data_IF_651512522975
#
_entry.id   IF_651512522975
#
_cell.length_a   1.000
_cell.length_b   1.000
_cell.length_c   1.000
_cell.angle_alpha   90.00
_cell.angle_beta   90.00
_cell.angle_gamma   90.00
#
_symmetry.space_group_name_H-M   'P 1'
#
loop_
_entity.id
_entity.type
_entity.pdbx_description
1 polymer ?
#
# COMPACT_ATOMS: atom_id res chain seq x y z
N UNK A 1 -5.69 -22.91 -29.78
CA UNK A 1 -5.85 -21.28 -28.99
C UNK A 1 -4.46 -21.13 -27.98
N UNK A 2 -3.65 -20.13 -28.56
CA UNK A 2 -2.91 -20.02 -27.41
C UNK A 2 -3.44 -18.96 -25.99
N UNK A 3 -2.83 -19.56 -24.84
CA UNK A 3 -3.56 -18.92 -23.78
C UNK A 3 -3.07 -17.37 -23.66
N UNK A 4 -4.25 -16.75 -23.26
CA UNK A 4 -4.47 -15.10 -23.24
C UNK A 4 -3.14 -14.74 -21.64
N UNK A 5 -3.30 -15.55 -20.99
CA UNK A 5 -2.28 -15.44 -19.38
C UNK A 5 -1.53 -16.16 -19.64
N UNK A 6 0.15 -15.64 -19.96
CA UNK A 6 1.08 -16.63 -19.37
C UNK A 6 2.07 -15.70 -18.64
N UNK A 7 2.36 -16.22 -17.41
CA UNK A 7 3.58 -15.23 -17.13
C UNK A 7 4.53 -16.74 -16.96
N UNK A 8 5.98 -15.65 -17.68
CA UNK A 8 7.00 -16.42 -17.78
C UNK A 8 7.72 -15.58 -16.74
N UNK A 9 8.84 -16.39 -16.51
CA UNK A 9 9.26 -16.87 -14.69
C UNK A 9 10.86 -15.64 -15.25
N UNK A 10 10.33 -14.62 -15.70
CA UNK A 10 11.82 -13.69 -15.93
C UNK A 10 12.27 -12.58 -14.78
N UNK A 11 12.97 -11.98 -15.05
CA UNK A 11 13.31 -10.50 -13.98
C UNK A 11 12.10 -9.64 -13.76
N UNK A 12 11.15 -9.39 -15.01
CA UNK A 12 9.49 -8.64 -14.98
C UNK A 12 8.32 -9.17 -14.00
N UNK A 13 8.63 -10.46 -14.06
CA UNK A 13 7.68 -11.28 -12.89
C UNK A 13 8.16 -11.31 -11.72
N UNK A 14 9.65 -11.60 -11.75
CA UNK A 14 10.41 -12.01 -10.33
C UNK A 14 10.35 -11.08 -9.42
N UNK A 15 11.10 -9.74 -9.96
CA UNK A 15 11.53 -8.51 -9.12
C UNK A 15 9.75 -8.19 -8.79
N UNK A 16 8.96 -8.22 -9.89
CA UNK A 16 7.33 -7.46 -9.26
C UNK A 16 7.11 -8.67 -8.09
N UNK A 17 7.14 -9.58 -8.20
CA UNK A 17 6.57 -10.46 -6.72
C UNK A 17 7.72 -10.24 -5.73
N UNK A 18 8.87 -10.09 -5.53
CA UNK A 18 9.78 -9.70 -4.48
C UNK A 18 8.93 -8.24 -4.13
N UNK A 19 9.01 -7.51 -5.13
CA UNK A 19 8.79 -6.25 -4.32
C UNK A 19 7.18 -6.35 -3.72
N UNK A 20 6.43 -6.64 -4.39
CA UNK A 20 5.53 -7.08 -4.03
C UNK A 20 5.08 -7.60 -1.94
N UNK A 21 5.76 -9.03 -2.06
CA UNK A 21 6.61 -9.57 -0.67
C UNK A 21 6.84 -8.34 0.28
N UNK A 22 7.91 -7.64 -0.15
CA UNK A 22 8.52 -6.63 0.52
C UNK A 22 8.03 -5.43 1.15
N UNK A 23 6.83 -4.74 0.01
CA UNK A 23 6.11 -3.72 0.22
C UNK A 23 4.86 -4.55 1.58
N UNK A 24 4.67 -5.30 1.20
CA UNK A 24 3.20 -6.26 2.37
C UNK A 24 3.88 -6.33 3.56
N UNK A 25 5.25 -6.54 3.84
CA UNK A 25 5.65 -6.74 5.07
C UNK A 25 6.16 -5.44 5.53
N UNK A 26 6.59 -4.61 4.78
CA UNK A 26 6.28 -3.18 5.21
C UNK A 26 5.16 -2.81 5.73
N UNK A 27 4.17 -2.68 4.71
CA UNK A 27 3.08 -2.01 5.12
C UNK A 27 2.31 -3.08 6.83
N UNK A 28 2.32 -3.96 6.65
CA UNK A 28 2.05 -4.67 8.08
C UNK A 28 2.80 -4.36 9.35
N UNK A 29 4.51 -4.45 8.69
CA UNK A 29 5.47 -4.10 10.12
C UNK A 29 4.51 -2.04 10.63
N UNK A 30 4.61 -1.25 9.54
CA UNK A 30 4.40 0.12 10.07
C UNK A 30 2.66 -0.14 10.98
N UNK A 31 2.11 -0.66 10.49
CA UNK A 31 0.73 -0.56 10.85
C UNK A 31 0.86 -1.23 12.07
N UNK A 32 1.46 -2.67 12.76
CA UNK A 32 1.44 -3.50 13.61
C UNK A 32 2.21 -2.54 14.50
N UNK A 33 3.59 -1.67 13.98
CA UNK A 33 4.16 -1.14 15.12
C UNK A 33 3.14 0.21 15.68
N UNK A 34 2.30 1.25 14.39
CA UNK A 34 1.23 1.73 15.29
C UNK A 34 -0.02 1.40 16.12
N UNK A 35 -0.07 0.12 15.61
CA UNK A 35 -1.80 -0.43 16.62
C UNK A 35 -1.07 -0.87 18.35
N UNK A 36 0.59 -1.71 18.10
CA UNK A 36 0.59 -1.56 19.23
C UNK A 36 1.45 -1.09 19.92
N UNK A 37 2.20 -0.03 19.50
CA UNK A 37 3.36 1.22 20.30
C UNK A 37 2.51 2.60 20.45
N UNK A 38 1.59 2.56 19.19
CA UNK A 38 0.46 3.73 19.62
C UNK A 38 -0.16 3.67 20.55
N UNK A 39 -0.86 2.77 20.55
CA UNK A 39 -1.47 1.87 21.87
C UNK A 39 -1.13 2.41 23.26
N UNK A 40 -0.15 1.61 23.32
CA UNK A 40 0.83 1.76 24.64
C UNK A 40 1.11 3.12 25.04
N UNK A 41 1.36 4.29 24.16
CA UNK A 41 1.66 5.47 24.20
C UNK A 41 0.52 5.87 24.43
N UNK A 42 -0.37 5.37 24.44
CA UNK A 42 -1.92 6.25 24.16
C UNK A 42 -2.23 6.14 25.93
N UNK A 43 -2.01 4.77 26.47
CA UNK A 43 -2.52 4.30 27.54
C UNK A 43 -1.39 4.98 28.60
N UNK A 44 -0.18 4.92 28.43
CA UNK A 44 0.66 5.59 29.42
C UNK A 44 0.64 7.08 29.71
N UNK A 45 -0.01 7.62 28.63
CA UNK A 45 -0.21 9.46 28.41
C UNK A 45 -1.53 9.56 29.49
N UNK A 46 -2.80 8.50 29.27
CA UNK A 46 -3.71 8.73 29.81
C UNK A 46 -3.31 8.66 31.12
N UNK A 47 -3.12 7.58 31.76
CA UNK A 47 -2.35 7.07 32.95
C UNK A 47 -1.42 8.11 33.88
N UNK A 48 -0.95 9.19 32.91
CA UNK A 48 -0.20 10.56 33.48
C UNK A 48 -1.18 11.85 33.55
N UNK A 49 -2.38 11.50 32.45
CA UNK A 49 -3.01 13.15 32.24
C UNK A 49 -4.53 13.07 33.62
N UNK A 50 -4.54 11.98 33.85
CA UNK A 50 -6.39 11.80 34.99
C UNK A 50 -7.08 11.84 33.85
N UNK A 51 -8.31 11.39 34.52
CA UNK A 51 -9.73 11.24 33.69
C UNK A 51 -10.35 13.23 33.71
N UNK A 52 -10.64 13.29 32.61
CA UNK A 52 -10.73 14.73 31.94
C UNK A 52 -10.12 15.32 31.26
N UNK A 53 -8.93 15.36 30.93
CA UNK A 53 -7.72 16.36 29.70
C UNK A 53 -7.79 15.30 28.25
N UNK A 54 -7.97 15.91 27.71
CA UNK A 54 -7.52 15.26 26.57
C UNK A 54 -5.98 14.53 26.33
N UNK A 55 -5.96 13.06 25.86
CA UNK A 55 -4.21 12.83 26.34
C UNK A 55 -3.43 13.49 25.14
N UNK A 56 -2.70 13.58 25.42
CA UNK A 56 -1.77 14.22 24.74
C UNK A 56 -0.63 13.30 24.74
N UNK A 57 -0.49 12.52 23.43
CA UNK A 57 0.95 11.62 23.35
C UNK A 57 2.29 12.29 23.29
N UNK A 58 3.18 12.60 24.07
CA UNK A 58 4.54 13.18 23.81
C UNK A 58 5.17 13.07 22.22
N UNK A 59 5.64 14.00 22.07
CA UNK A 59 6.51 13.69 20.63
C UNK A 59 7.43 12.52 20.41
N UNK A 60 8.04 12.13 21.21
CA UNK A 60 9.23 11.13 21.10
C UNK A 60 8.47 9.81 21.13
N UNK A 61 7.33 9.40 21.71
CA UNK A 61 6.40 8.38 21.57
C UNK A 61 6.00 8.40 20.50
N UNK A 62 5.02 8.92 20.01
CA UNK A 62 5.03 9.44 19.04
C UNK A 62 5.73 8.87 17.27
N UNK A 63 7.03 9.25 17.51
CA UNK A 63 7.57 8.88 16.92
C UNK A 63 8.31 7.59 16.76
N UNK A 64 9.04 7.06 18.47
CA UNK A 64 8.56 5.55 18.07
C UNK A 64 7.76 4.75 18.02
N UNK A 65 6.56 5.29 17.49
CA UNK A 65 5.43 4.61 17.01
C UNK A 65 4.83 4.89 15.58
N UNK A 66 5.48 5.64 14.83
CA UNK A 66 5.12 5.91 13.54
C UNK A 66 6.48 5.71 12.95
N UNK A 67 7.08 4.71 12.52
CA UNK A 67 8.79 4.08 11.91
C UNK A 67 8.58 4.56 10.54
N UNK A 68 9.72 5.12 10.30
CA UNK A 68 10.14 5.11 8.83
C UNK A 68 9.47 4.20 7.97
N UNK A 69 8.90 4.61 7.32
CA UNK A 69 8.64 3.29 6.08
C UNK A 69 9.70 2.79 5.28
N UNK A 70 10.82 2.54 5.51
CA UNK A 70 12.08 1.83 4.27
C UNK A 70 11.56 0.21 3.60
N UNK A 71 11.17 -0.42 4.21
CA UNK A 71 10.89 -1.57 3.67
C UNK A 71 9.53 -1.14 2.50
N UNK A 72 8.67 -0.67 3.15
CA UNK A 72 7.46 -0.44 1.98
C UNK A 72 7.92 0.82 0.82
N UNK A 73 8.59 1.59 1.24
CA UNK A 73 9.51 2.19 -0.11
C UNK A 73 10.18 1.33 -1.00
N UNK A 74 11.22 0.50 -0.40
CA UNK A 74 12.16 -0.35 -1.60
C UNK A 74 11.10 -1.38 -1.82
N UNK A 75 10.07 -2.14 -1.60
CA UNK A 75 8.91 -3.09 -2.37
C UNK A 75 8.98 -1.99 -3.30
N UNK A 76 8.27 -1.05 -3.40
CA UNK A 76 7.88 -0.34 -4.42
C UNK A 76 8.94 0.07 -5.33
N UNK A 77 10.08 0.51 -5.05
CA UNK A 77 11.53 0.81 -5.77
C UNK A 77 11.68 -0.63 -6.57
N UNK A 78 11.75 -1.67 -6.39
CA UNK A 78 11.65 -3.04 -6.85
C UNK A 78 10.92 -3.16 -8.02
N UNK A 79 9.58 -2.81 -7.51
CA UNK A 79 8.30 -3.22 -8.18
C UNK A 79 7.89 -2.43 -9.20
N UNK A 80 8.66 -1.11 -9.18
CA UNK A 80 9.03 0.00 -10.17
C UNK A 80 9.94 -0.42 -11.31
N UNK A 81 11.21 -0.86 -10.42
CA UNK A 81 11.93 -1.36 -11.82
C UNK A 81 11.74 -2.58 -12.55
N UNK A 82 10.86 -3.53 -11.75
CA UNK A 82 10.34 -5.07 -12.48
C UNK A 82 9.79 -4.12 -14.15
N UNK A 83 9.39 -2.83 -14.40
CA UNK A 83 8.81 -2.35 -15.61
C UNK A 83 10.53 -1.99 -16.71
N UNK A 84 11.37 -2.23 -16.51
CA UNK A 84 12.35 -2.02 -16.98
C UNK A 84 12.49 -3.35 -18.11
N UNK A 85 12.14 -4.34 -17.22
CA UNK A 85 12.23 -5.63 -18.60
C UNK A 85 10.74 -6.34 -19.13
N UNK A 86 10.88 -7.04 -19.44
CA UNK A 86 9.48 -7.32 -20.95
C UNK A 86 8.94 -8.69 -19.92
N UNK A 87 7.71 -8.85 -20.69
CA UNK A 87 7.15 -10.37 -19.93
C UNK A 87 7.41 -10.75 -20.59
N UNK A 88 8.33 -11.26 -21.57
CA UNK A 88 9.04 -12.27 -22.42
C UNK A 88 9.60 -12.87 -21.76
N UNK A 89 10.45 -13.08 -20.61
CA UNK A 89 11.15 -14.03 -20.05
C UNK A 89 12.20 -13.62 -19.92
N UNK A 90 12.62 -12.72 -20.78
CA UNK A 90 14.17 -12.13 -21.36
C UNK A 90 15.01 -11.12 -19.90
N UNK A 91 16.03 -11.56 -20.38
CA UNK A 91 16.97 -10.43 -19.09
C UNK A 91 17.39 -9.01 -19.88
N UNK A 92 17.96 -9.35 -21.07
CA UNK A 92 17.48 -7.86 -21.71
C UNK A 92 16.62 -7.00 -21.20
N UNK A 93 16.78 -5.54 -21.02
CA UNK A 93 16.68 -4.44 -20.19
C UNK A 93 15.39 -4.30 -22.04
N UNK A 94 14.00 -3.62 -21.48
CA UNK A 94 13.19 -3.51 -22.47
C UNK A 94 12.85 -2.34 -23.01
N UNK A 95 12.93 -1.54 -24.57
CA UNK A 95 12.74 -0.52 -24.96
C UNK A 95 11.84 0.65 -23.48
N UNK A 96 12.00 1.49 -23.27
CA UNK A 96 11.72 2.81 -22.59
C UNK A 96 10.39 3.48 -23.46
N UNK A 97 9.33 2.69 -23.48
CA UNK A 97 8.14 3.22 -24.15
C UNK A 97 7.46 4.14 -23.18
N UNK A 98 6.49 5.36 -23.70
CA UNK A 98 6.22 6.14 -22.47
C UNK A 98 5.27 5.37 -21.82
N UNK A 99 4.60 4.22 -21.96
CA UNK A 99 3.54 3.53 -21.31
C UNK A 99 4.20 2.73 -20.07
N UNK A 100 5.40 2.49 -20.31
CA UNK A 100 6.36 1.67 -19.34
C UNK A 100 6.93 2.73 -18.30
N UNK A 101 7.57 3.97 -19.16
CA UNK A 101 7.89 5.23 -18.23
C UNK A 101 6.46 5.72 -17.39
N UNK A 102 5.33 5.52 -17.86
CA UNK A 102 3.96 5.92 -16.61
C UNK A 102 3.94 5.22 -15.87
N UNK A 103 4.24 3.64 -16.28
CA UNK A 103 4.11 2.56 -15.19
C UNK A 103 5.34 2.86 -14.08
N UNK A 104 6.17 3.08 -14.23
CA UNK A 104 7.10 3.75 -13.53
C UNK A 104 6.56 4.75 -12.09
N UNK A 105 6.61 5.33 -13.11
CA UNK A 105 5.73 7.29 -12.35
C UNK A 105 4.74 6.72 -11.55
N UNK A 106 3.80 6.06 -12.00
CA UNK A 106 2.72 5.96 -10.88
C UNK A 106 3.21 5.36 -9.93
N UNK A 107 3.63 4.16 -10.27
CA UNK A 107 4.56 3.19 -9.01
C UNK A 107 5.39 4.08 -7.72
N UNK A 108 6.08 4.63 -8.44
CA UNK A 108 6.79 6.28 -7.57
C UNK A 108 5.80 6.78 -6.74
N UNK A 109 4.77 7.00 -7.54
CA UNK A 109 3.59 8.22 -6.87
C UNK A 109 3.17 7.60 -6.05
N UNK A 110 2.51 5.97 -5.65
CA UNK A 110 2.48 5.27 -4.74
C UNK A 110 3.24 4.88 -3.57
N UNK A 111 4.38 4.92 -3.95
CA UNK A 111 5.15 5.20 -2.26
C UNK A 111 5.39 6.14 -2.09
N UNK A 112 5.57 7.33 -2.67
CA UNK A 112 5.45 8.59 -1.84
C UNK A 112 4.35 9.03 -0.97
N UNK A 113 2.68 9.27 -2.00
CA UNK A 113 1.78 8.99 -1.48
C UNK A 113 1.42 8.13 -0.68
N UNK A 114 1.50 6.99 -0.57
CA UNK A 114 1.11 6.24 0.81
C UNK A 114 2.17 5.64 2.25
N UNK A 115 3.15 7.05 1.68
CA UNK A 115 4.58 6.17 2.76
C UNK A 115 4.54 7.63 3.54
N UNK A 116 5.46 8.64 4.00
CA UNK A 116 5.74 9.49 4.48
C UNK A 116 4.61 10.77 4.72
N UNK A 117 4.26 11.10 3.64
CA UNK A 117 3.03 12.10 3.81
C UNK A 117 1.79 11.83 4.26
N UNK A 118 0.91 10.22 4.06
CA UNK A 118 0.26 9.73 4.66
C UNK A 118 0.60 9.06 6.27
N UNK A 119 1.34 9.19 6.60
CA UNK A 119 1.77 8.90 7.72
C UNK A 119 1.79 9.60 8.86
N UNK A 120 2.05 10.93 8.63
CA UNK A 120 2.24 12.47 9.05
C UNK A 120 0.52 12.80 8.72
N UNK A 121 0.13 12.59 7.99
CA UNK A 121 -1.35 13.10 8.08
C UNK A 121 -2.26 12.42 9.22
N UNK A 122 -2.12 11.30 9.49
CA UNK A 122 -2.44 10.30 10.39
C UNK A 122 -2.14 10.61 11.67
N UNK A 123 -1.02 10.60 11.86
CA UNK A 123 -0.05 10.85 12.82
C UNK A 123 -0.75 12.28 13.56
N UNK A 124 -1.24 13.07 12.80
CA UNK A 124 -1.51 14.62 13.34
C UNK A 124 -2.52 15.06 12.93
N UNK A 125 -3.66 13.70 12.70
CA UNK A 125 -4.90 13.58 12.41
C UNK A 125 -5.40 14.64 11.51
N UNK A 126 -4.28 15.04 10.62
CA UNK A 126 -5.25 16.41 9.43
C UNK A 126 -5.50 15.70 8.44
N UNK A 127 -6.78 15.87 8.72
CA UNK A 127 -7.92 14.84 7.62
C UNK A 127 -8.21 15.35 6.62
N UNK A 128 -8.48 16.78 5.96
CA UNK A 128 -7.82 17.14 5.15
C UNK A 128 -6.75 17.13 4.20
N UNK A 129 -5.75 17.01 4.76
CA UNK A 129 -4.12 16.76 3.96
C UNK A 129 -4.36 14.65 3.79
N UNK A 130 -5.66 13.95 4.80
CA UNK A 130 -5.48 12.64 4.30
C UNK A 130 -6.60 12.08 3.22
N UNK A 131 -7.64 13.25 3.02
CA UNK A 131 -8.64 13.09 2.40
C UNK A 131 -7.55 13.58 0.63
N UNK A 132 -6.97 14.47 0.61
CA UNK A 132 -5.93 14.67 -0.78
C UNK A 132 -5.07 13.39 -1.19
N UNK A 133 -4.60 12.92 -0.12
CA UNK A 133 -3.59 11.52 -0.65
C UNK A 133 -4.00 10.46 -0.81
N UNK A 134 -5.40 10.13 -0.17
CA UNK A 134 -6.40 9.32 -0.51
C UNK A 134 -7.06 9.04 -1.77
N UNK A 135 -7.20 9.95 -2.12
CA UNK A 135 -7.78 10.86 -3.74
C UNK A 135 -6.20 10.33 -4.61
N UNK A 136 -5.57 10.59 -4.27
CA UNK A 136 -4.32 10.67 -4.95
C UNK A 136 -3.64 9.33 -5.09
N UNK A 137 -3.97 8.43 -4.46
CA UNK A 137 -3.45 7.02 -4.15
C UNK A 137 -4.83 6.47 -4.82
N UNK A 138 -5.80 6.25 -4.68
CA UNK A 138 -7.13 5.64 -5.97
C UNK A 138 -6.67 6.08 -7.39
N UNK A 139 -6.19 7.32 -7.45
CA UNK A 139 -6.27 7.99 -8.92
C UNK A 139 -4.96 7.33 -9.37
N UNK A 140 -3.92 7.46 -8.38
CA UNK A 140 -2.40 6.35 -9.07
C UNK A 140 -2.82 5.04 -9.31
N UNK A 141 -3.01 4.25 -8.29
CA UNK A 141 -3.85 3.22 -8.65
C UNK A 141 -4.71 2.57 -10.27
N UNK A 142 -5.64 3.65 -10.22
CA UNK A 142 -6.40 3.76 -11.60
C UNK A 142 -5.29 3.96 -12.77
N UNK A 143 -4.41 4.75 -12.80
CA UNK A 143 -3.24 5.45 -13.71
C UNK A 143 -2.44 3.70 -13.55
N UNK A 144 -1.94 3.36 -12.53
CA UNK A 144 -0.88 2.57 -12.63
C UNK A 144 -1.72 1.16 -13.64
N UNK A 145 -2.78 0.62 -13.46
CA UNK A 145 -4.28 0.02 -13.73
C UNK A 145 -3.78 0.12 -15.26
N UNK A 146 -4.20 1.19 -16.14
CA UNK A 146 -4.26 1.09 -17.30
C UNK A 146 -2.61 1.23 -17.97
N UNK A 147 -1.98 1.77 -17.69
CA UNK A 147 -0.62 1.68 -18.24
C UNK A 147 0.15 0.36 -17.95
N UNK A 148 -0.01 -0.56 -16.85
CA UNK A 148 -0.01 -1.74 -16.86
C UNK A 148 -0.68 -3.02 -17.54
N UNK A 149 -1.77 -2.77 -17.91
CA UNK A 149 -2.72 -3.14 -19.07
C UNK A 149 -1.70 -3.11 -20.51
N UNK A 150 -1.73 -1.61 -20.90
CA UNK A 150 -0.98 -1.32 -21.96
C UNK A 150 0.16 -1.62 -22.15
N UNK A 151 1.34 -2.15 -21.21
CA UNK A 151 2.30 -2.79 -20.83
C UNK A 151 2.78 -3.82 -21.81
N UNK A 152 1.57 -5.05 -20.87
CA UNK A 152 1.52 -6.03 -21.18
C UNK A 152 1.37 -6.73 -22.91
N UNK A 153 0.39 -5.75 -23.01
CA UNK A 153 -0.20 -6.21 -24.35
C UNK A 153 -1.35 -7.21 -24.23
N UNK A 154 -1.78 -8.05 -23.45
CA UNK A 154 -2.81 -8.96 -23.27
C UNK A 154 -3.84 -8.66 -23.18
N UNK A 155 -4.51 -7.46 -23.93
CA UNK A 155 -5.46 -6.56 -24.03
C UNK A 155 -6.42 -6.97 -22.71
N UNK A 156 -7.54 -7.43 -23.07
CA UNK A 156 -8.76 -7.17 -21.66
C UNK A 156 -8.46 -7.84 -20.34
N UNK A 157 -7.99 -9.65 -20.45
CA UNK A 157 -7.94 -10.14 -19.67
C UNK A 157 -7.05 -9.03 -18.57
N UNK A 158 -5.91 -8.64 -18.97
CA UNK A 158 -5.02 -7.76 -17.96
C UNK A 158 -5.26 -6.78 -17.63
N UNK A 159 -6.51 -5.74 -18.06
CA UNK A 159 -7.03 -4.62 -17.83
C UNK A 159 -8.36 -4.73 -16.18
N UNK A 160 -8.81 -6.28 -16.57
CA UNK A 160 -10.23 -6.75 -15.62
C UNK A 160 -9.21 -7.46 -14.39
N UNK A 161 -8.42 -8.46 -14.45
CA UNK A 161 -7.41 -8.46 -13.73
C UNK A 161 -6.88 -7.60 -12.52
N UNK A 162 -5.99 -6.64 -13.46
CA UNK A 162 -5.48 -5.32 -12.77
C UNK A 162 -6.30 -4.58 -11.72
N UNK A 163 -7.69 -4.17 -12.56
CA UNK A 163 -8.71 -3.66 -11.94
C UNK A 163 -9.13 -4.14 -11.35
N UNK A 164 -9.61 -5.24 -10.84
CA UNK A 164 -9.82 -6.15 -9.49
C UNK A 164 -8.87 -5.95 -8.40
N UNK A 165 -7.54 -6.33 -9.01
CA UNK A 165 -7.05 -6.42 -7.95
C UNK A 165 -6.45 -5.24 -7.47
N UNK A 166 -6.58 -3.96 -8.02
CA UNK A 166 -6.63 -2.39 -7.36
C UNK A 166 -7.75 -1.93 -6.37
N UNK A 167 -9.04 -2.71 -7.17
CA UNK A 167 -10.27 -2.09 -6.11
C UNK A 167 -9.87 -3.42 -4.93
N UNK A 168 -9.53 -4.68 -4.97
CA UNK A 168 -9.75 -5.37 -3.52
C UNK A 168 -8.38 -4.68 -3.04
N UNK A 169 -7.17 -3.91 -3.31
CA UNK A 169 -6.45 -3.34 -2.55
C UNK A 169 -6.60 -2.37 -1.66
N UNK A 170 -7.64 -1.46 -2.54
CA UNK A 170 -8.35 0.06 -1.86
C UNK A 170 -9.24 -0.44 -1.22
N UNK A 171 -10.36 -1.55 -1.43
CA UNK A 171 -11.02 -2.26 -0.53
C UNK A 171 -10.74 -2.37 0.82
N UNK A 172 -9.48 -3.20 0.77
CA UNK A 172 -8.56 -3.56 1.80
C UNK A 172 -8.20 -2.81 2.96
N UNK A 173 -7.93 -1.58 2.32
CA UNK A 173 -7.19 -0.80 3.31
C UNK A 173 -7.83 0.26 4.03
N UNK A 174 -9.84 0.09 3.41
CA UNK A 174 -10.61 0.53 4.22
C UNK A 174 -11.07 -0.09 5.13
N UNK A 175 -10.94 -1.24 4.98
CA UNK A 175 -11.35 -1.94 5.83
C UNK A 175 -10.42 -2.64 7.06
N UNK A 176 -9.50 -2.57 7.37
CA UNK A 176 -8.21 -2.49 7.53
C UNK A 176 -8.68 -1.50 8.46
N UNK A 177 -8.50 -0.25 7.80
CA UNK A 177 -8.08 1.21 9.27
C UNK A 177 -9.44 0.88 9.55
N UNK A 178 -10.64 0.86 9.14
CA UNK A 178 -12.30 1.09 10.02
C UNK A 178 -11.77 0.16 11.40
N UNK A 179 -10.97 -1.00 11.39
CA UNK A 179 -11.92 -2.15 12.39
C UNK A 179 -9.97 -2.48 13.30
N UNK A 180 -9.06 -1.64 12.94
CA UNK A 180 -7.24 -2.00 13.53
C UNK A 180 -7.92 -1.05 15.03
N UNK A 181 -7.20 -1.33 15.75
CA UNK A 181 -6.65 -0.66 17.31
C UNK A 181 -6.17 0.93 17.02
N UNK A 182 -5.41 1.59 15.96
CA UNK A 182 -4.87 2.69 15.60
C UNK A 182 -5.27 3.45 14.43
N UNK A 183 -6.64 2.71 13.90
CA UNK A 183 -6.81 3.27 12.65
C UNK A 183 -8.05 4.69 12.77
N UNK A 184 -9.25 4.46 12.29
CA UNK A 184 -9.51 5.27 12.22
C UNK A 184 -10.59 6.15 13.37
N UNK A 185 -10.52 4.93 14.20
CA UNK A 185 -10.43 5.26 15.81
C UNK A 185 -9.99 6.18 16.43
N UNK A 186 -8.53 6.25 15.83
CA UNK A 186 -7.49 7.33 16.29
C UNK A 186 -7.44 8.85 15.61
N UNK A 187 -8.27 8.77 14.26
CA UNK A 187 -8.40 10.09 13.60
C UNK A 187 -9.44 10.70 14.22
N UNK A 188 -10.41 9.87 14.25
CA UNK A 188 -11.52 10.54 14.64
C UNK A 188 -11.79 11.41 16.10
N UNK A 189 -11.13 10.39 17.28
CA UNK A 189 -11.58 10.15 18.40
C UNK A 189 -10.49 10.54 19.37
N UNK A 190 -9.10 10.72 18.79
CA UNK A 190 -8.01 10.59 19.24
C UNK A 190 -7.46 9.51 19.80
N UNK A 191 -8.42 8.37 19.87
CA UNK A 191 -8.05 7.18 20.59
C UNK A 191 -7.90 5.70 19.83
N UNK A 192 -7.19 4.88 20.81
CA UNK A 192 -7.29 3.76 19.91
C UNK A 192 -8.98 3.13 19.73
N UNK A 193 -9.31 2.30 19.08
CA UNK A 193 -10.31 1.66 18.54
C UNK A 193 -10.72 0.76 20.05
N UNK A 194 -12.00 0.52 20.76
CA UNK A 194 -12.09 -0.05 21.86
C UNK A 194 -12.51 -1.77 21.43
N UNK A 195 -12.85 -2.00 20.56
CA UNK A 195 -13.34 -3.35 20.03
C UNK A 195 -13.01 -3.61 18.65
N UNK A 196 -11.26 -3.35 18.32
CA UNK A 196 -10.44 -3.91 17.07
C UNK A 196 -11.40 -5.30 16.61
N UNK A 197 -11.45 -5.67 15.33
CA UNK A 197 -11.98 -7.02 14.83
C UNK A 197 -10.67 -7.27 13.87
N UNK A 198 -10.13 -8.72 14.28
CA UNK A 198 -8.63 -9.20 14.10
C UNK A 198 -8.73 -9.93 12.98
N UNK A 199 -9.80 -10.73 13.05
CA UNK A 199 -10.11 -11.44 12.25
C UNK A 199 -11.93 -10.36 10.67
N UNK A 200 -10.88 -10.15 10.07
CA UNK A 200 -11.62 -9.32 8.76
C UNK A 200 -10.68 -9.75 7.44
N UNK A 201 -12.05 -9.25 6.01
CA UNK A 201 -11.95 -9.53 5.48
C UNK A 201 -10.22 -8.66 4.58
N UNK A 202 -9.80 -7.77 5.38
CA UNK A 202 -8.75 -6.38 4.86
C UNK A 202 -7.53 -7.37 4.38
N UNK A 203 -7.22 -8.27 5.40
CA UNK A 203 -5.95 -8.85 4.79
C UNK A 203 -6.22 -9.86 3.76
N UNK A 204 -6.89 -10.55 3.75
CA UNK A 204 -7.29 -11.18 2.77
C UNK A 204 -7.25 -10.67 1.17
N UNK A 205 -7.88 -9.74 1.27
CA UNK A 205 -8.16 -8.98 0.00
C UNK A 205 -6.88 -8.15 -0.16
N UNK A 206 -6.07 -8.24 0.50
CA UNK A 206 -4.63 -7.40 0.07
C UNK A 206 -4.07 -8.18 -0.51
N UNK A 207 -3.93 -9.05 0.17
CA UNK A 207 -2.82 -10.64 -0.59
C UNK A 207 -3.25 -11.06 -1.83
N UNK A 208 -5.02 -11.32 -2.01
CA UNK A 208 -5.66 -11.45 -3.25
C UNK A 208 -5.40 -10.27 -4.17
N UNK A 209 -5.64 -9.40 -3.97
CA UNK A 209 -5.57 -7.94 -5.09
C UNK A 209 -4.31 -7.57 -5.39
N UNK A 210 -3.35 -7.99 -4.54
CA UNK A 210 -1.78 -8.09 -4.64
C UNK A 210 -1.45 -9.41 -6.29
N UNK A 211 -2.15 -10.02 -5.91
CA UNK A 211 -2.07 -11.45 -6.48
C UNK A 211 -2.63 -11.15 -7.92
N UNK A 212 -3.72 -10.96 -7.92
CA UNK A 212 -4.35 -10.27 -9.42
C UNK A 212 -3.83 -9.61 -10.29
N UNK A 213 -3.48 -7.88 -9.26
CA UNK A 213 -2.83 -7.32 -10.27
C UNK A 213 -1.19 -7.84 -10.35
N UNK A 214 -0.57 -8.47 -9.77
CA UNK A 214 0.65 -9.63 -10.22
C UNK A 214 0.33 -10.13 -11.50
N UNK A 215 -0.60 -10.85 -11.46
CA UNK A 215 -0.85 -11.65 -12.36
C UNK A 215 -0.90 -10.79 -13.98
N UNK A 216 -1.91 -9.67 -14.10
CA UNK A 216 -1.84 -9.15 -14.52
C UNK A 216 -1.06 -8.27 -15.24
N UNK A 217 0.05 -8.05 -14.54
CA UNK A 217 1.22 -6.83 -15.03
C UNK A 217 2.06 -7.87 -15.66
N UNK A 218 2.34 -9.22 -15.26
CA UNK A 218 3.14 -10.45 -15.38
C UNK A 218 3.38 -11.13 -16.80
N UNK A 219 2.01 -10.64 -16.67
CA UNK A 219 0.99 -11.82 -18.04
C UNK A 219 1.57 -11.37 -19.50
#
# INVERSE_FOLDING_TARGET
MTPDLIIQFGPRSILSLVGIIILMIGVWYVDRTWDEKGSAAYARAKAKGGDGNAVVIPEADLDAAFPFPIVFILGWLIFASSYLFSTSGGTALQDLSPVTIAAIFFSLVLAVVASVPMGNAVRYRKKGLKMKLSMMFVLSWVGLTIVSGLATGTGAPSFILGGLGAVCIVASMKLLWKYRKMGDSWEQNGAPNPKPIVYNMGGPLFVFGWFLFWVAMAS
#
